data_IF_576660466482
#
_entry.id   IF_576660466482
#
_cell.length_a   1.000
_cell.length_b   1.000
_cell.length_c   1.000
_cell.angle_alpha   90.00
_cell.angle_beta   90.00
_cell.angle_gamma   90.00
#
_symmetry.space_group_name_H-M   'P 1'
#
loop_
_entity.id
_entity.type
_entity.pdbx_description
1 polymer ?
#
# COMPACT_ATOMS: atom_id res chain seq x y z
N UNK A 1 -8.37 16.29 35.31
CA UNK A 1 -9.32 16.88 34.51
C UNK A 1 -8.51 16.82 32.94
N UNK A 2 -8.62 15.68 31.86
CA UNK A 2 -8.01 16.09 30.91
C UNK A 2 -8.04 16.91 30.14
N UNK A 3 -7.69 17.65 29.37
CA UNK A 3 -7.92 18.53 28.31
C UNK A 3 -8.26 18.15 27.37
N UNK A 4 -9.43 18.40 27.02
CA UNK A 4 -10.31 18.22 25.84
C UNK A 4 -9.47 18.66 24.94
N UNK A 5 -8.38 18.12 24.31
CA UNK A 5 -8.45 18.24 22.60
C UNK A 5 -9.47 18.77 21.79
N UNK A 6 -9.71 20.18 21.50
CA UNK A 6 -10.97 20.06 20.13
C UNK A 6 -10.46 19.77 19.02
N UNK A 7 -10.11 19.29 18.36
CA UNK A 7 -9.77 18.88 17.05
C UNK A 7 -10.88 19.42 15.56
N UNK A 8 -9.73 20.10 14.53
CA UNK A 8 -11.06 20.33 13.77
C UNK A 8 -11.77 19.46 12.86
N UNK A 9 -12.85 19.71 12.79
CA UNK A 9 -13.35 18.68 11.86
C UNK A 9 -13.34 19.19 10.18
N UNK A 10 -11.84 18.32 9.43
CA UNK A 10 -11.90 18.56 8.42
C UNK A 10 -12.86 17.68 7.33
N UNK A 11 -13.54 18.52 6.78
CA UNK A 11 -14.63 18.06 5.49
C UNK A 11 -13.24 18.49 4.76
N UNK A 12 -13.48 17.41 3.59
CA UNK A 12 -12.10 17.33 2.93
C UNK A 12 -12.55 19.14 2.16
N UNK A 13 -11.65 20.06 1.38
CA UNK A 13 -11.56 20.97 0.85
C UNK A 13 -12.30 20.21 -0.38
N UNK A 14 -13.24 20.71 -1.47
CA UNK A 14 -13.87 20.11 -2.98
C UNK A 14 -12.95 21.13 -3.88
N UNK A 15 -11.20 21.03 -3.42
CA UNK A 15 -10.19 21.35 -4.40
C UNK A 15 -10.26 20.06 -5.37
N UNK A 16 -10.89 19.99 -6.95
CA UNK A 16 -10.39 19.49 -8.29
C UNK A 16 -9.62 19.36 -8.25
N UNK A 17 -8.02 20.05 -7.57
CA UNK A 17 -6.90 20.36 -8.37
C UNK A 17 -5.86 20.34 -7.82
N UNK A 18 -4.97 19.08 -8.20
CA UNK A 18 -3.71 18.27 -7.95
C UNK A 18 -2.68 20.18 -7.33
N UNK A 19 -1.74 19.67 -6.48
CA UNK A 19 -0.81 20.98 -5.98
C UNK A 19 -0.16 20.71 -7.20
N UNK A 20 0.22 22.26 -7.54
CA UNK A 20 1.50 22.48 -8.28
C UNK A 20 2.80 22.55 -7.51
N UNK A 21 3.39 20.84 -7.94
CA UNK A 21 4.65 20.41 -7.55
C UNK A 21 5.79 20.56 -8.18
N UNK A 22 6.46 21.90 -8.35
CA UNK A 22 7.72 21.81 -9.13
C UNK A 22 9.13 20.70 -8.92
N UNK A 23 8.95 20.57 -7.95
CA UNK A 23 10.21 19.25 -7.46
C UNK A 23 9.28 18.02 -7.59
N UNK A 24 10.65 17.33 -8.69
CA UNK A 24 9.64 16.17 -9.59
C UNK A 24 10.93 15.77 -10.01
N UNK A 25 10.89 14.21 -10.00
CA UNK A 25 12.21 13.65 -10.67
C UNK A 25 11.33 12.98 -12.08
N UNK A 26 11.86 12.07 -12.84
CA UNK A 26 11.96 10.99 -14.14
C UNK A 26 12.11 9.97 -13.07
N UNK A 27 11.40 8.73 -13.04
CA UNK A 27 11.68 7.38 -12.79
C UNK A 27 11.10 6.49 -13.05
N UNK A 28 11.36 5.32 -13.03
CA UNK A 28 11.21 4.04 -13.86
C UNK A 28 9.97 3.14 -13.05
N UNK A 29 8.64 3.64 -13.85
CA UNK A 29 7.69 2.67 -12.95
C UNK A 29 7.09 1.58 -13.99
N UNK A 30 7.29 0.80 -13.42
CA UNK A 30 6.97 -0.92 -14.12
C UNK A 30 5.41 -1.08 -14.45
N UNK A 31 5.26 -0.97 -15.14
CA UNK A 31 3.64 -1.00 -15.37
C UNK A 31 3.40 -2.76 -16.45
N UNK A 32 2.11 -3.01 -16.31
CA UNK A 32 1.72 -4.76 -17.13
C UNK A 32 2.97 -4.49 -18.58
N UNK A 33 3.51 -5.03 -19.19
CA UNK A 33 3.68 -4.83 -20.67
C UNK A 33 2.24 -5.58 -21.09
N UNK A 34 1.75 -5.14 -22.19
CA UNK A 34 0.50 -5.40 -22.90
C UNK A 34 1.45 -6.65 -24.02
N UNK A 35 0.38 -7.29 -23.99
CA UNK A 35 0.93 -8.99 -24.45
C UNK A 35 -0.80 -9.45 -24.42
N UNK A 36 -1.01 -9.87 -26.21
CA UNK A 36 -2.15 -10.52 -26.71
C UNK A 36 -2.54 -11.73 -25.79
N UNK A 37 -1.57 -12.58 -24.90
CA UNK A 37 -1.76 -13.55 -23.58
C UNK A 37 -2.80 -13.52 -22.93
N UNK A 38 -2.93 -12.05 -22.62
CA UNK A 38 -3.81 -11.58 -21.29
C UNK A 38 -5.40 -11.66 -22.12
N UNK A 39 -5.89 -12.08 -22.87
CA UNK A 39 -6.92 -12.00 -23.81
C UNK A 39 -7.16 -13.47 -23.43
N UNK A 40 -6.59 -14.09 -23.20
CA UNK A 40 -6.90 -15.89 -23.34
C UNK A 40 -6.30 -16.33 -21.71
N UNK A 41 -5.19 -16.09 -21.01
CA UNK A 41 -5.15 -16.21 -19.66
C UNK A 41 -4.50 -14.82 -18.78
N UNK A 42 -5.29 -14.84 -17.86
CA UNK A 42 -5.17 -13.98 -16.92
C UNK A 42 -3.88 -14.00 -16.04
N UNK A 43 -3.33 -12.54 -15.79
CA UNK A 43 -2.24 -12.47 -15.49
C UNK A 43 -2.11 -13.52 -14.03
N UNK A 44 -0.80 -13.99 -13.41
CA UNK A 44 -0.54 -14.92 -12.08
C UNK A 44 0.41 -14.53 -11.83
N UNK A 45 0.88 -14.83 -10.61
CA UNK A 45 1.94 -15.59 -10.00
C UNK A 45 1.74 -16.75 -8.88
N UNK A 46 2.63 -17.69 -9.09
CA UNK A 46 2.88 -19.06 -7.97
C UNK A 46 3.44 -18.13 -7.06
N UNK A 47 3.27 -18.79 -5.82
CA UNK A 47 3.75 -18.46 -4.38
C UNK A 47 4.79 -19.08 -4.02
N UNK A 48 4.59 -20.63 -4.48
CA UNK A 48 5.41 -21.73 -4.55
C UNK A 48 6.51 -21.88 -5.41
N UNK A 49 7.22 -22.86 -5.57
CA UNK A 49 7.83 -23.36 -6.35
C UNK A 49 6.95 -24.29 -7.30
N UNK A 50 6.87 -23.68 -9.06
CA UNK A 50 6.33 -23.91 -9.74
C UNK A 50 6.91 -25.62 -9.64
N UNK A 51 6.02 -26.70 -10.33
CA UNK A 51 5.72 -27.87 -11.19
C UNK A 51 6.43 -27.52 -12.45
N UNK A 52 7.57 -28.72 -12.30
CA UNK A 52 8.15 -28.69 -14.08
C UNK A 52 7.82 -28.66 -15.22
N UNK A 53 7.66 -27.44 -16.39
CA UNK A 53 7.19 -27.08 -17.12
C UNK A 53 6.55 -25.80 -16.80
N UNK A 54 5.72 -25.44 -15.59
CA UNK A 54 5.01 -24.08 -15.12
C UNK A 54 5.59 -23.46 -14.99
N UNK A 55 5.36 -21.94 -15.77
CA UNK A 55 5.98 -20.65 -15.27
C UNK A 55 5.85 -20.58 -13.80
N UNK A 56 6.86 -19.75 -13.03
CA UNK A 56 6.32 -18.98 -12.02
C UNK A 56 5.09 -18.10 -12.00
N UNK A 57 5.21 -17.07 -13.17
CA UNK A 57 4.62 -16.12 -13.53
C UNK A 57 4.30 -15.97 -15.01
N UNK A 58 3.12 -15.54 -16.06
CA UNK A 58 3.31 -14.89 -16.85
C UNK A 58 3.33 -13.32 -16.87
N UNK A 59 3.37 -12.70 -15.43
CA UNK A 59 3.82 -11.36 -15.63
C UNK A 59 4.61 -10.71 -15.95
N UNK A 60 5.13 -9.69 -17.18
CA UNK A 60 6.13 -9.43 -17.61
C UNK A 60 5.53 -7.71 -17.25
N UNK A 61 6.88 -7.29 -16.63
CA UNK A 61 6.49 -5.59 -16.33
C UNK A 61 7.39 -4.93 -17.58
N UNK A 62 7.48 -3.61 -17.79
CA UNK A 62 8.08 -2.81 -19.05
C UNK A 62 8.31 -1.77 -17.90
N UNK A 63 9.27 -0.79 -17.94
CA UNK A 63 9.65 0.23 -17.32
C UNK A 63 9.08 1.30 -18.51
N UNK A 64 8.60 2.49 -17.57
CA UNK A 64 8.00 3.65 -18.33
C UNK A 64 8.73 5.23 -17.39
N UNK A 65 9.52 5.81 -18.25
CA UNK A 65 9.52 7.19 -17.31
C UNK A 65 8.72 7.72 -16.99
N UNK A 66 8.48 8.07 -16.03
CA UNK A 66 7.20 8.65 -15.49
C UNK A 66 7.61 9.63 -14.55
N UNK A 67 6.95 11.09 -14.65
CA UNK A 67 7.12 12.12 -13.81
C UNK A 67 6.86 11.76 -12.23
N UNK A 68 7.22 11.30 -11.23
CA UNK A 68 6.98 10.85 -9.57
C UNK A 68 7.11 12.49 -8.64
N UNK A 69 6.07 13.13 -8.19
CA UNK A 69 6.23 14.30 -7.82
C UNK A 69 6.60 14.42 -5.94
N UNK A 70 7.73 15.24 -6.14
CA UNK A 70 7.53 15.04 -4.28
C UNK A 70 6.56 15.93 -3.54
N UNK A 71 5.83 15.03 -2.75
CA UNK A 71 4.67 15.71 -1.75
C UNK A 71 5.67 16.29 -0.54
N UNK A 72 6.99 16.79 -0.20
CA UNK A 72 7.18 17.19 1.00
C UNK A 72 6.91 18.39 0.87
N UNK A 73 6.31 18.61 2.14
CA UNK A 73 5.62 20.08 2.61
C UNK A 73 4.24 20.22 1.71
N UNK A 74 3.66 19.22 1.16
CA UNK A 74 2.50 19.45 0.54
C UNK A 74 1.28 18.45 1.26
N UNK A 75 1.91 17.83 2.10
CA UNK A 75 1.43 16.11 2.85
C UNK A 75 -0.15 16.60 3.76
N UNK A 76 -0.10 17.59 3.77
CA UNK A 76 -2.03 18.48 4.20
C UNK A 76 -2.55 17.97 3.20
N UNK A 77 -2.25 18.15 1.74
CA UNK A 77 -3.09 18.16 0.34
C UNK A 77 -3.75 16.85 0.20
N UNK A 78 -3.32 15.56 0.53
CA UNK A 78 -3.27 13.81 0.30
C UNK A 78 -4.33 14.10 1.69
N UNK A 79 -5.46 13.34 0.97
CA UNK A 79 -6.68 12.60 2.08
C UNK A 79 -6.82 11.05 1.62
N UNK A 80 -6.93 10.42 2.71
CA UNK A 80 -7.12 8.70 1.95
C UNK A 80 -8.54 8.50 0.85
N UNK A 81 -9.22 8.72 1.62
CA UNK A 81 -10.93 8.70 1.40
C UNK A 81 -10.73 9.42 -0.58
N UNK A 82 -9.92 10.72 -0.85
CA UNK A 82 -9.96 11.53 -1.91
C UNK A 82 -8.75 10.79 -2.89
N UNK A 83 -7.34 10.52 -2.42
CA UNK A 83 -6.47 10.44 -3.54
C UNK A 83 -6.00 9.09 -3.19
N UNK A 84 -6.45 8.74 -2.33
CA UNK A 84 -6.03 6.37 -2.14
C UNK A 84 -4.88 6.84 -1.33
N UNK A 85 -4.58 7.62 -0.67
CA UNK A 85 -3.43 7.70 0.37
C UNK A 85 -3.19 9.03 0.57
N UNK A 86 -2.45 9.06 2.49
CA UNK A 86 -2.43 10.08 2.77
C UNK A 86 -1.11 9.61 4.49
N UNK A 87 -0.31 10.66 4.62
CA UNK A 87 0.85 10.97 5.05
C UNK A 87 0.04 11.46 6.72
N UNK A 88 0.52 10.53 7.42
CA UNK A 88 -0.21 11.10 9.05
C UNK A 88 1.75 11.40 9.69
N UNK A 89 1.34 12.51 10.56
CA UNK A 89 2.59 12.91 11.71
C UNK A 89 1.95 11.75 12.81
N UNK A 90 2.31 10.39 13.47
CA UNK A 90 2.01 9.52 14.38
C UNK A 90 4.04 9.41 15.30
N UNK A 91 3.58 9.90 16.01
CA UNK A 91 5.29 9.47 17.36
C UNK A 91 4.61 8.49 18.21
N UNK A 92 5.14 7.69 16.87
CA UNK A 92 5.04 5.72 17.92
C UNK A 92 5.92 5.57 18.86
N UNK A 93 5.58 5.54 20.04
CA UNK A 93 6.81 5.19 20.99
C UNK A 93 7.45 3.24 21.17
N UNK A 94 6.98 2.46 20.25
CA UNK A 94 7.46 1.23 19.77
C UNK A 94 8.31 1.36 18.61
N UNK A 95 9.53 1.61 18.27
CA UNK A 95 10.37 1.28 17.67
C UNK A 95 10.14 -0.38 17.51
N UNK A 96 9.71 -1.40 16.85
CA UNK A 96 9.85 -2.93 16.96
C UNK A 96 11.16 -3.58 16.57
N UNK A 97 11.66 -2.65 15.78
CA UNK A 97 13.16 -2.70 15.38
C UNK A 97 13.33 -3.56 14.43
N UNK A 98 14.35 -4.30 13.92
CA UNK A 98 14.79 -5.09 13.13
C UNK A 98 14.96 -6.54 13.37
N UNK A 99 14.73 -7.00 14.57
CA UNK A 99 14.30 -7.87 15.17
C UNK A 99 13.65 -8.64 16.29
N UNK A 100 11.98 -7.74 16.67
CA UNK A 100 11.02 -8.03 16.79
C UNK A 100 10.82 -9.16 17.09
N UNK A 101 10.56 -10.07 18.57
CA UNK A 101 10.04 -11.05 18.17
C UNK A 101 8.55 -10.78 18.53
N UNK A 102 7.38 -12.50 18.69
CA UNK A 102 6.32 -11.99 18.15
C UNK A 102 5.37 -11.08 19.24
N UNK A 103 6.30 -11.43 20.49
CA UNK A 103 5.59 -10.34 21.30
C UNK A 103 5.80 -8.90 21.46
N UNK A 104 6.96 -8.46 20.90
CA UNK A 104 7.20 -7.10 20.28
C UNK A 104 6.15 -6.73 19.30
N UNK A 105 5.91 -7.76 18.28
CA UNK A 105 4.92 -7.15 17.20
C UNK A 105 3.62 -7.02 17.46
N UNK A 106 3.51 -7.86 18.16
CA UNK A 106 1.88 -7.51 18.97
C UNK A 106 1.66 -6.83 19.90
N UNK A 107 2.89 -6.34 20.37
CA UNK A 107 2.61 -5.10 21.04
C UNK A 107 2.55 -3.73 20.17
N UNK A 108 3.35 -3.77 19.15
CA UNK A 108 3.12 -2.76 17.85
C UNK A 108 1.89 -2.57 17.34
N UNK A 109 1.27 -3.83 16.72
CA UNK A 109 0.10 -3.68 16.61
C UNK A 109 -0.78 -3.16 17.86
N UNK A 110 -0.79 -3.61 19.00
CA UNK A 110 -1.67 -2.74 19.99
C UNK A 110 -1.78 -1.67 19.59
N UNK A 111 -0.38 -1.00 19.82
CA UNK A 111 -0.27 0.51 20.04
C UNK A 111 -0.68 1.29 18.94
N UNK A 112 -1.07 0.41 17.30
CA UNK A 112 -1.57 0.54 16.12
C UNK A 112 -3.14 0.83 16.64
N UNK A 113 -3.56 0.73 17.76
CA UNK A 113 -5.54 0.66 17.88
C UNK A 113 -5.43 2.13 18.16
N UNK A 114 -4.47 2.99 17.72
CA UNK A 114 -4.39 4.70 17.27
C UNK A 114 -5.25 4.32 15.59
N UNK A 115 -5.17 3.31 14.54
CA UNK A 115 -5.95 3.51 13.78
C UNK A 115 -7.43 3.68 13.60
N UNK A 116 -7.95 3.50 14.06
CA UNK A 116 -9.36 4.45 14.42
C UNK A 116 -9.44 6.28 14.37
N UNK A 117 -8.15 6.23 15.37
CA UNK A 117 -7.89 7.69 15.28
C UNK A 117 -7.13 7.79 14.02
N UNK A 118 -6.74 7.51 13.75
CA UNK A 118 -5.37 8.23 12.16
C UNK A 118 -6.64 7.74 10.74
N UNK A 119 -7.48 6.75 11.10
CA UNK A 119 -8.75 6.60 9.75
C UNK A 119 -9.98 8.26 10.36
N UNK A 120 -9.86 8.66 11.16
CA UNK A 120 -10.26 10.04 11.33
C UNK A 120 -11.95 9.92 11.23
N UNK A 121 -12.40 9.01 10.57
CA UNK A 121 -14.18 9.15 9.95
C UNK A 121 -14.61 7.86 10.04
N UNK A 122 -14.02 6.68 10.70
CA UNK A 122 -14.88 5.73 10.98
C UNK A 122 -14.99 5.82 12.33
N UNK A 123 -16.60 5.79 12.56
CA UNK A 123 -17.89 5.49 13.87
C UNK A 123 -16.37 5.16 14.86
N UNK A 124 -16.94 5.46 15.65
CA UNK A 124 -16.44 4.63 16.78
C UNK A 124 -17.07 2.97 17.36
N UNK A 125 -17.50 2.28 16.50
CA UNK A 125 -18.02 0.85 15.87
C UNK A 125 -16.90 0.34 14.69
N UNK A 126 -15.98 0.72 14.34
CA UNK A 126 -15.25 0.25 13.64
C UNK A 126 -14.91 -1.02 14.14
N UNK A 127 -14.85 -2.03 13.60
CA UNK A 127 -14.40 -3.05 14.06
C UNK A 127 -12.59 -3.28 13.21
N UNK A 128 -11.81 -3.39 13.42
CA UNK A 128 -10.59 -3.60 12.96
C UNK A 128 -9.61 -4.80 13.08
N UNK A 129 -9.34 -5.40 11.75
CA UNK A 129 -8.52 -6.90 11.93
C UNK A 129 -6.99 -6.91 10.99
N UNK A 130 -6.01 -7.45 11.77
CA UNK A 130 -4.53 -7.06 11.14
C UNK A 130 -3.93 -8.40 10.21
N UNK A 131 -3.46 -8.01 9.28
CA UNK A 131 -2.47 -8.97 8.87
C UNK A 131 -1.16 -8.29 8.19
N UNK A 132 -0.02 -9.35 8.69
CA UNK A 132 1.60 -8.87 8.73
C UNK A 132 2.21 -8.97 7.58
N UNK A 133 3.03 -8.27 6.73
CA UNK A 133 3.97 -8.90 5.60
C UNK A 133 5.33 -7.60 5.91
N UNK A 134 6.03 -8.55 6.34
CA UNK A 134 7.28 -8.10 6.81
C UNK A 134 8.15 -8.10 5.22
N UNK A 135 8.82 -6.67 5.18
CA UNK A 135 9.98 -6.69 4.32
C UNK A 135 11.32 -6.46 4.87
N UNK A 136 12.11 -7.56 4.87
CA UNK A 136 13.52 -7.93 5.59
C UNK A 136 14.67 -8.00 4.46
N UNK A 137 15.57 -7.10 4.20
CA UNK A 137 16.90 -7.81 4.38
C UNK A 137 17.73 -7.32 5.69
N UNK A 138 18.06 -8.67 5.61
CA UNK A 138 19.26 -8.50 6.70
C UNK A 138 20.41 -8.62 6.99
N UNK A 139 21.17 -8.40 7.47
CA UNK A 139 22.67 -8.01 7.44
C UNK A 139 23.63 -9.04 7.40
N UNK A 140 23.07 -10.08 8.03
CA UNK A 140 23.56 -11.13 8.25
C UNK A 140 23.75 -12.49 7.38
N UNK A 141 22.84 -12.29 5.78
CA UNK A 141 22.78 -13.48 4.77
C UNK A 141 21.98 -14.48 5.25
N UNK A 142 21.43 -14.36 6.79
CA UNK A 142 20.73 -15.98 6.58
C UNK A 142 19.35 -15.80 6.49
N UNK A 143 19.14 -17.23 5.29
CA UNK A 143 17.87 -16.51 4.70
C UNK A 143 16.33 -17.57 5.06
N UNK A 144 16.13 -16.31 5.67
CA UNK A 144 14.60 -16.49 5.61
C UNK A 144 14.38 -15.47 4.26
N UNK A 145 13.71 -16.04 3.48
CA UNK A 145 13.74 -15.44 1.85
C UNK A 145 12.99 -13.89 2.17
N UNK A 146 14.19 -12.91 1.68
CA UNK A 146 13.52 -11.69 1.64
C UNK A 146 12.46 -11.52 0.27
N UNK A 147 11.10 -10.73 1.10
CA UNK A 147 10.43 -10.23 0.17
C UNK A 147 11.31 -8.90 -0.48
N UNK A 148 11.66 -8.95 -1.61
CA UNK A 148 12.35 -8.05 -3.09
C UNK A 148 10.89 -6.84 -2.48
N UNK A 149 11.90 -5.80 -3.07
CA UNK A 149 10.74 -4.45 -3.29
C UNK A 149 10.13 -4.90 -4.76
N UNK A 150 8.69 -4.89 -4.67
CA UNK A 150 7.62 -4.68 -5.63
C UNK A 150 7.88 -3.77 -6.42
N UNK A 151 8.41 -3.70 -7.84
CA UNK A 151 8.81 -2.89 -9.00
C UNK A 151 7.86 -2.49 -9.88
N UNK A 152 6.69 -3.64 -9.71
CA UNK A 152 5.51 -3.92 -10.36
C UNK A 152 4.84 -2.77 -10.23
N UNK A 153 3.93 -1.51 -10.12
CA UNK A 153 3.08 -1.22 -10.30
C UNK A 153 1.73 -1.58 -9.89
N UNK A 154 0.84 -1.71 -9.02
CA UNK A 154 0.39 -2.89 -8.32
C UNK A 154 -0.77 -2.20 -7.58
N UNK A 155 -1.76 -2.63 -7.40
CA UNK A 155 -2.64 -3.34 -6.11
C UNK A 155 -2.71 -4.09 -5.44
N UNK A 156 -2.42 -4.36 -4.19
CA UNK A 156 -1.95 -5.59 -3.35
C UNK A 156 -3.44 -6.62 -3.58
N UNK A 157 -4.07 -5.81 -3.47
CA UNK A 157 -6.01 -6.92 -2.84
C UNK A 157 -7.13 -6.41 -4.19
N UNK A 158 -7.43 -7.32 -5.22
CA UNK A 158 -8.63 -6.62 -5.62
C UNK A 158 -9.96 -6.82 -4.43
N UNK A 159 -11.07 -5.97 -5.26
CA UNK A 159 -12.47 -6.23 -4.43
C UNK A 159 -13.07 -7.58 -4.07
N UNK A 160 -12.72 -8.72 -5.12
CA UNK A 160 -12.95 -9.73 -4.48
C UNK A 160 -12.68 -10.77 -4.07
N UNK A 161 -11.23 -10.38 -3.63
CA UNK A 161 -10.29 -10.66 -2.76
C UNK A 161 -10.06 -10.13 -1.51
N UNK A 162 -10.84 -9.13 -0.91
CA UNK A 162 -10.87 -8.36 -0.16
C UNK A 162 -12.21 -9.34 0.74
N UNK A 163 -13.35 -9.40 -0.02
CA UNK A 163 -14.30 -10.21 0.44
C UNK A 163 -14.00 -11.60 1.09
N UNK A 164 -13.10 -12.12 0.24
CA UNK A 164 -12.83 -13.79 0.38
C UNK A 164 -12.04 -13.51 1.69
N UNK A 165 -11.01 -12.34 1.69
CA UNK A 165 -10.15 -12.36 3.08
C UNK A 165 -10.89 -11.58 4.37
N UNK A 166 -12.23 -11.14 4.24
CA UNK A 166 -12.94 -11.09 4.96
C UNK A 166 -13.90 -12.07 5.57
N UNK A 167 -14.39 -13.05 5.04
CA UNK A 167 -14.81 -14.13 4.72
C UNK A 167 -13.84 -15.23 5.96
N UNK A 168 -12.66 -15.62 4.92
CA UNK A 168 -11.37 -16.29 5.96
C UNK A 168 -11.45 -15.77 7.52
N UNK A 169 -11.12 -13.91 7.59
CA UNK A 169 -10.64 -13.71 8.88
C UNK A 169 -11.86 -13.59 9.91
N UNK A 170 -12.98 -13.23 9.63
CA UNK A 170 -14.32 -12.72 10.39
C UNK A 170 -15.44 -13.73 10.76
N UNK A 171 -14.96 -15.09 9.88
CA UNK A 171 -15.73 -16.14 10.19
C UNK A 171 -17.90 -15.93 9.94
N UNK A 172 -18.31 -16.58 10.68
CA UNK A 172 -19.63 -16.58 10.87
C UNK A 172 -20.36 -14.71 10.86
N UNK A 173 -19.31 -13.63 11.53
CA UNK A 173 -19.54 -12.61 11.33
C UNK A 173 -19.21 -11.76 9.51
N UNK A 174 -19.19 -12.64 8.87
CA UNK A 174 -18.44 -11.85 7.72
C UNK A 174 -19.44 -11.40 6.66
N UNK A 175 -20.48 -12.32 6.87
CA UNK A 175 -21.82 -11.78 5.50
C UNK A 175 -22.50 -10.40 6.38
N UNK A 176 -22.64 -10.29 7.50
CA UNK A 176 -23.10 -9.46 8.37
C UNK A 176 -22.14 -7.90 8.33
N UNK A 177 -20.79 -8.06 8.26
CA UNK A 177 -19.87 -6.91 8.11
C UNK A 177 -19.81 -7.05 6.80
N UNK A 178 -20.23 -7.27 5.27
CA UNK A 178 -19.86 -7.23 4.43
C UNK A 178 -21.51 -6.55 3.89
N UNK A 179 -22.06 -6.61 4.18
CA UNK A 179 -23.12 -5.27 4.13
C UNK A 179 -23.33 -4.46 4.31
N UNK A 180 -21.94 -3.92 4.86
CA UNK A 180 -21.59 -2.61 5.43
C UNK A 180 -20.85 -1.88 4.49
N UNK A 181 -20.70 -0.60 4.50
CA UNK A 181 -19.21 -0.28 3.69
C UNK A 181 -18.08 -0.57 4.70
N UNK A 182 -17.17 -1.02 3.87
CA UNK A 182 -15.66 -1.77 4.55
C UNK A 182 -14.57 -1.20 3.50
N UNK A 183 -13.40 -1.19 4.18
CA UNK A 183 -12.20 -0.65 3.56
C UNK A 183 -11.05 -1.90 3.88
N UNK A 184 -10.03 -2.02 2.86
CA UNK A 184 -8.84 -2.62 3.41
C UNK A 184 -7.92 -1.54 3.23
N UNK A 185 -7.01 -1.18 4.01
CA UNK A 185 -6.00 -0.26 4.21
C UNK A 185 -4.80 -0.23 4.70
N UNK A 186 -3.66 0.01 3.59
CA UNK A 186 -2.75 -0.67 4.65
C UNK A 186 -2.17 0.80 5.68
N UNK A 187 -1.52 0.73 6.68
CA UNK A 187 -0.72 0.83 7.30
C UNK A 187 1.15 0.81 6.99
N UNK A 188 2.05 1.87 6.35
CA UNK A 188 2.80 1.45 6.27
C UNK A 188 3.45 2.15 6.92
N UNK A 189 4.87 1.87 7.36
CA UNK A 189 6.13 2.76 8.06
C UNK A 189 7.01 2.50 8.18
N UNK A 190 8.28 3.41 7.58
CA UNK A 190 9.46 2.95 7.54
C UNK A 190 10.15 2.63 9.04
N UNK A 191 11.35 1.67 8.92
CA UNK A 191 11.77 1.04 10.32
C UNK A 191 13.40 1.73 10.56
N UNK A 192 13.39 2.50 9.23
CA UNK A 192 14.48 3.71 9.27
C UNK A 192 14.46 4.81 8.89
N UNK A 193 14.89 5.96 9.46
CA UNK A 193 15.17 7.14 8.86
C UNK A 193 16.01 8.01 8.50
N UNK A 194 16.28 8.73 7.90
CA UNK A 194 15.45 9.29 6.43
C UNK A 194 15.27 7.85 5.23
N UNK A 195 14.06 7.72 4.58
CA UNK A 195 14.40 7.19 3.78
C UNK A 195 14.58 7.16 2.79
N UNK A 196 15.43 6.98 2.19
CA UNK A 196 16.84 7.31 1.05
C UNK A 196 16.74 6.86 -0.64
N UNK A 197 16.63 5.16 0.16
CA UNK A 197 16.46 4.86 -1.27
C UNK A 197 15.29 3.73 -1.33
N UNK A 198 14.88 3.49 -2.80
CA UNK A 198 13.78 2.84 -2.66
C UNK A 198 12.30 2.90 -2.42
N UNK A 199 12.23 4.47 -2.55
CA UNK A 199 10.78 5.10 -1.63
C UNK A 199 9.14 4.42 -2.42
N UNK A 200 8.20 4.48 -2.02
CA UNK A 200 6.90 4.49 -2.19
C UNK A 200 6.86 5.62 -3.12
N UNK A 201 6.44 5.25 -4.52
CA UNK A 201 5.78 5.56 -5.66
C UNK A 201 4.11 5.42 -5.28
N UNK A 202 3.08 6.22 -5.27
CA UNK A 202 1.66 6.34 -4.65
C UNK A 202 0.99 6.72 -6.05
N UNK A 203 -0.06 6.26 -6.30
CA UNK A 203 -1.22 7.03 -7.71
C UNK A 203 -2.12 7.50 -6.51
N UNK A 204 -2.45 8.91 -7.56
CA UNK A 204 -3.56 9.52 -7.11
C UNK A 204 -4.83 8.74 -7.76
N UNK A 205 -5.80 8.44 -6.83
CA UNK A 205 -7.08 7.56 -7.41
C UNK A 205 -7.84 8.47 -7.91
N UNK A 206 -7.98 9.71 -8.57
CA UNK A 206 -8.70 10.62 -8.93
C UNK A 206 -8.14 10.82 -10.92
N UNK A 207 -6.59 10.17 -11.05
CA UNK A 207 -5.80 9.62 -12.07
C UNK A 207 -6.10 8.65 -12.35
N UNK A 208 -6.77 7.40 -11.99
CA UNK A 208 -6.80 6.05 -12.31
C UNK A 208 -7.93 6.46 -13.33
N UNK A 209 -8.32 5.54 -14.19
CA UNK A 209 -9.48 5.26 -14.99
C UNK A 209 -9.14 3.25 -14.47
N UNK A 210 -10.46 3.17 -14.65
CA UNK A 210 -11.17 1.65 -14.06
C UNK A 210 -10.62 0.51 -14.72
N UNK A 211 -10.28 0.86 -15.99
CA UNK A 211 -9.82 -0.24 -17.43
C UNK A 211 -8.11 0.26 -16.92
N UNK A 212 -7.58 0.24 -16.45
CA UNK A 212 -6.30 0.86 -16.18
C UNK A 212 -6.16 -0.22 -15.11
N UNK A 213 -6.50 -1.09 -14.50
CA UNK A 213 -6.42 -2.47 -13.77
C UNK A 213 -6.53 -3.55 -14.43
N UNK A 214 -5.58 -4.75 -13.95
CA UNK A 214 -5.77 -5.99 -14.70
C UNK A 214 -5.74 -6.86 -13.45
N UNK A 215 -6.91 -7.42 -12.84
CA UNK A 215 -6.91 -8.34 -12.35
C UNK A 215 -5.96 -9.49 -12.15
N UNK A 216 -5.08 -10.25 -11.46
CA UNK A 216 -3.99 -11.03 -11.38
C UNK A 216 -3.95 -11.79 -10.47
N UNK A 217 -4.01 -13.04 -10.27
CA UNK A 217 -3.95 -13.93 -9.80
C UNK A 217 -2.65 -14.39 -8.67
N UNK A 218 -2.66 -14.49 -6.78
CA UNK A 218 -1.87 -15.11 -6.58
C UNK A 218 -2.15 -16.28 -5.70
N UNK A 219 -1.17 -17.07 -6.89
CA UNK A 219 -1.85 -18.59 -6.52
C UNK A 219 -0.61 -19.14 -5.38
N UNK A 220 -1.43 -19.70 -4.24
CA UNK A 220 -0.93 -20.88 -3.15
C UNK A 220 -1.84 -21.96 -3.13
N UNK A 221 -1.04 -23.12 -3.22
CA UNK A 221 -1.55 -24.36 -3.16
C UNK A 221 -2.60 -24.64 -2.31
N UNK A 222 -3.00 -23.88 -1.68
CA UNK A 222 -4.18 -23.75 -0.45
C UNK A 222 -5.38 -23.07 -1.00
N UNK A 223 -4.84 -21.82 -1.51
CA UNK A 223 -5.45 -20.54 -1.25
C UNK A 223 -5.27 -19.78 -2.94
N UNK A 224 -6.04 -19.37 -3.59
CA UNK A 224 -5.87 -18.28 -4.52
C UNK A 224 -6.68 -16.66 -4.04
N UNK A 225 -5.70 -16.21 -4.15
CA UNK A 225 -5.68 -14.66 -3.91
C UNK A 225 -5.75 -14.08 -5.28
N UNK A 226 -6.53 -12.99 -5.59
CA UNK A 226 -6.64 -11.23 -6.50
C UNK A 226 -6.02 -10.27 -6.10
N UNK A 227 -4.81 -9.95 -7.03
CA UNK A 227 -4.34 -8.71 -6.64
C UNK A 227 -4.59 -7.84 -8.30
N UNK A 228 -4.05 -6.72 -8.20
CA UNK A 228 -4.23 -5.78 -9.82
C UNK A 228 -3.08 -5.50 -10.27
N UNK A 229 -2.49 -6.40 -11.44
CA UNK A 229 -1.45 -5.32 -12.26
C UNK A 229 -1.93 -3.77 -12.85
N UNK A 230 -1.19 -3.19 -13.14
CA UNK A 230 -1.45 -1.87 -13.71
C UNK A 230 -0.84 -1.51 -15.60
N UNK A 231 -2.03 -1.53 -16.17
CA UNK A 231 -1.48 -0.64 -17.13
C UNK A 231 -1.13 0.70 -17.53
N UNK A 232 -0.07 1.14 -18.26
CA UNK A 232 0.64 2.61 -18.31
C UNK A 232 -1.21 3.39 -18.69
N UNK A 233 -0.60 4.56 -18.39
CA UNK A 233 -2.23 5.40 -18.70
C UNK A 233 -1.30 6.54 -18.30
N UNK A 234 -1.18 7.72 -19.17
CA UNK A 234 -0.40 8.99 -19.30
C UNK A 234 -0.93 10.12 -18.29
N UNK A 235 -2.29 9.69 -17.76
CA UNK A 235 -3.23 10.61 -16.89
C UNK A 235 -2.46 10.14 -15.70
N UNK A 236 -2.60 9.09 -15.27
CA UNK A 236 -1.63 8.67 -14.11
C UNK A 236 -1.08 9.44 -13.42
N UNK A 237 -1.10 10.21 -12.25
CA UNK A 237 -0.39 10.98 -11.73
C UNK A 237 0.57 10.31 -10.48
N UNK A 238 1.71 10.10 -10.32
CA UNK A 238 2.69 9.96 -9.15
C UNK A 238 3.08 10.61 -8.42
N UNK A 239 3.02 10.42 -6.71
CA UNK A 239 3.92 10.93 -5.35
C UNK A 239 4.73 10.12 -4.92
N UNK A 240 5.39 10.65 -3.85
CA UNK A 240 6.42 10.11 -3.00
C UNK A 240 6.68 10.90 -1.97
N UNK A 241 7.49 10.79 -1.06
CA UNK A 241 7.89 11.38 0.06
C UNK A 241 9.03 11.20 0.41
N UNK A 242 10.18 12.65 -0.43
CA UNK A 242 11.28 12.56 -0.61
C UNK A 242 11.59 13.00 1.39
N UNK A 243 12.69 11.61 1.87
CA UNK A 243 13.39 11.74 3.29
C UNK A 243 12.55 11.39 4.06
N UNK A 244 11.18 10.51 3.65
CA UNK A 244 10.04 10.08 4.79
C UNK A 244 10.68 9.34 5.84
N UNK A 245 10.19 10.24 7.00
CA UNK A 245 10.87 10.02 8.54
C UNK A 245 10.04 8.55 9.24
N UNK A 246 10.29 8.11 10.22
CA UNK A 246 9.42 6.84 10.97
C UNK A 246 7.99 7.24 11.41
N UNK A 247 8.12 8.77 11.99
CA UNK A 247 6.84 9.22 12.76
C UNK A 247 6.11 9.59 10.99
N UNK A 248 6.13 9.40 10.00
CA UNK A 248 5.52 10.06 8.50
C UNK A 248 4.87 8.77 8.34
N UNK A 249 3.59 7.91 8.99
CA UNK A 249 2.77 6.96 8.55
C UNK A 249 2.44 7.38 7.84
N UNK A 250 2.37 6.10 6.76
CA UNK A 250 1.35 5.90 5.44
C UNK A 250 0.32 4.96 5.03
N UNK A 251 -1.00 5.82 4.67
CA UNK A 251 -1.97 5.42 4.81
C UNK A 251 -2.20 4.85 3.23
N UNK A 252 -2.29 3.43 2.98
CA UNK A 252 -2.78 3.56 1.25
C UNK A 252 -4.13 2.44 1.22
N UNK A 253 -4.90 3.28 0.57
CA UNK A 253 -6.36 2.55 0.30
C UNK A 253 -6.21 1.56 -0.85
N UNK A 254 -6.47 0.21 -0.64
CA UNK A 254 -6.57 -0.86 -1.25
C UNK A 254 -7.94 -0.90 -1.96
N UNK A 255 -9.22 -1.39 -0.91
CA UNK A 255 -10.25 -1.38 -1.70
C UNK A 255 -11.28 -0.44 -0.39
N UNK A 256 -12.14 0.26 -1.35
CA UNK A 256 -13.33 0.72 -0.78
C UNK A 256 -14.44 0.32 -1.12
N UNK A 257 -15.30 -0.20 -0.40
CA UNK A 257 -16.75 -1.34 -0.56
C UNK A 257 -17.55 0.09 -1.65
N UNK A 258 -17.62 0.92 -0.91
CA UNK A 258 -18.87 2.45 -1.34
C UNK A 258 -18.34 3.27 -2.35
N UNK A 259 -17.06 2.64 -2.92
CA UNK A 259 -16.29 4.15 -3.79
C UNK A 259 -15.36 3.25 -4.97
N UNK A 260 -14.97 3.76 -5.92
CA UNK A 260 -13.79 3.63 -6.43
C UNK A 260 -12.34 3.94 -5.89
N UNK A 261 -12.53 4.64 -4.75
CA UNK A 261 -11.21 5.23 -4.79
C UNK A 261 -9.82 3.83 -4.13
N UNK A 262 -9.00 4.25 -4.67
CA UNK A 262 -7.69 3.19 -4.56
C UNK A 262 -6.44 3.46 -4.79
N UNK A 263 -5.39 3.23 -4.56
CA UNK A 263 -3.77 3.61 -4.85
C UNK A 263 -3.14 2.67 -4.95
N UNK A 264 -2.97 2.44 -6.09
CA UNK A 264 -2.14 1.95 -6.94
C UNK A 264 -0.48 2.39 -6.58
N UNK A 265 0.15 1.21 -6.10
CA UNK A 265 2.21 1.82 -5.19
C UNK A 265 3.39 0.85 -6.29
N UNK A 266 4.09 1.24 -5.97
CA UNK A 266 5.79 0.52 -5.95
C UNK A 266 6.61 1.08 -5.47
N UNK A 267 7.36 0.28 -5.30
CA UNK A 267 8.71 0.90 -4.66
C UNK A 267 9.03 1.51 -6.09
N UNK A 268 10.26 2.47 -6.47
CA UNK A 268 10.82 2.96 -7.34
C UNK A 268 12.21 3.02 -6.57
N UNK A 269 12.75 3.38 -7.73
CA UNK A 269 14.49 3.39 -7.85
C UNK A 269 14.56 5.15 -8.41
N UNK A 270 14.91 6.17 -6.90
CA UNK A 270 15.18 6.99 -7.76
C UNK A 270 16.63 7.59 -8.46
N UNK A 271 16.42 7.85 -9.35
CA UNK A 271 18.01 8.12 -10.22
C UNK A 271 18.86 8.84 -9.42
N UNK A 272 18.68 10.15 -8.19
CA UNK A 272 19.69 10.96 -7.48
C UNK A 272 20.39 10.18 -6.92
N UNK A 273 19.46 8.89 -6.15
CA UNK A 273 20.62 8.35 -5.01
C UNK A 273 21.62 7.50 -5.42
N UNK A 274 22.69 7.45 -4.30
CA UNK A 274 23.71 6.39 -4.75
C UNK A 274 23.07 5.22 -4.75
N UNK A 275 23.52 4.08 -5.54
CA UNK A 275 23.44 2.96 -5.98
C UNK A 275 23.93 1.97 -4.91
N UNK A 276 24.63 2.70 -3.72
CA UNK A 276 25.12 1.78 -2.14
C UNK A 276 24.40 2.32 -1.24
N UNK A 277 23.24 3.66 -1.44
CA UNK A 277 22.37 3.79 -0.02
C UNK A 277 21.47 3.10 0.48
N UNK A 278 21.56 3.13 1.95
CA UNK A 278 21.09 2.09 2.46
C UNK A 278 19.74 1.94 2.03
N UNK A 279 19.07 0.05 1.54
CA UNK A 279 17.93 0.10 1.06
C UNK A 279 16.94 0.14 2.98
N UNK A 280 15.81 0.73 2.14
CA UNK A 280 14.42 1.01 2.72
C UNK A 280 14.79 0.02 3.93
N UNK A 281 13.82 0.14 4.77
CA UNK A 281 13.01 -1.13 5.33
C UNK A 281 11.64 -0.38 6.53
N UNK A 282 11.01 -0.97 6.43
CA UNK A 282 9.55 -0.74 6.43
C UNK A 282 8.87 -2.03 7.21
N UNK A 283 7.68 -1.90 7.38
CA UNK A 283 6.28 -2.58 8.39
C UNK A 283 5.24 -2.05 7.46
N UNK A 284 4.56 -2.68 6.75
CA UNK A 284 3.16 -3.15 6.48
C UNK A 284 2.07 -4.03 7.30
N UNK A 285 0.78 -2.94 7.99
CA UNK A 285 -0.08 -3.47 8.26
C UNK A 285 -1.51 -3.48 7.57
N UNK A 286 -1.86 -4.99 7.65
CA UNK A 286 -3.08 -4.00 6.28
C UNK A 286 -4.31 -4.66 7.71
N UNK A 287 -5.47 -3.52 7.62
CA UNK A 287 -6.61 -3.48 8.42
C UNK A 287 -7.82 -3.54 7.08
N UNK A 288 -8.94 -4.26 7.70
CA UNK A 288 -10.23 -4.15 7.47
C UNK A 288 -11.03 -3.69 8.26
N UNK A 289 -11.76 -2.77 7.86
CA UNK A 289 -12.36 -1.40 8.26
C UNK A 289 -14.02 -1.73 8.06
N UNK A 290 -14.98 -1.99 9.18
CA UNK A 290 -16.09 -1.74 8.90
C UNK A 290 -16.83 -1.13 9.61
N UNK A 291 -17.91 -0.06 8.73
CA UNK A 291 -18.41 1.20 8.84
C UNK A 291 -19.77 1.16 9.43
#
# INVERSE_FOLDING_TARGET
>A
MAAATTFPTNTPPQTSDHPEIEDTLIANVYYLKPDPLYDEEKPYSLASHPPPGIKKTNIVNSPTPTIVRNARGFEKNFFLYTHGFEWLDHDLKLDPGFGADEGQLDEYMNEMDVIPYILRQVNKKAKIRWQRTPSEERPDGASKKVKRHILGAHLDISKESAKMRIRLKCGEEAETLLKRRWHIVNVWRPLQEPVVSMPLALCDSRSLDDDDLVASDIIYPHLELEASELWYNSNQRWYYLKGQMMNEVLLIMNVDSGSSTRCPHTAFEDPTIAVDAPRRRSIELRCMVFL
#
